data_IF_139414840977
#
_entry.id   IF_139414840977
#
_cell.length_a   1.000
_cell.length_b   1.000
_cell.length_c   1.000
_cell.angle_alpha   90.00
_cell.angle_beta   90.00
_cell.angle_gamma   90.00
#
_symmetry.space_group_name_H-M   'P 1'
#
loop_
_entity.id
_entity.type
_entity.pdbx_description
1 polymer ?
#
# COMPACT_ATOMS: atom_id res chain seq x y z
N UNK A 1 -38.24 -10.44 -7.98
CA UNK A 1 -37.71 -9.66 -6.89
C UNK A 1 -36.21 -9.99 -6.14
N UNK A 2 -36.52 -11.26 -4.91
CA UNK A 2 -35.54 -11.19 -4.52
C UNK A 2 -34.44 -11.54 -5.00
N UNK A 3 -33.92 -12.04 -6.43
CA UNK A 3 -32.29 -11.95 -7.60
C UNK A 3 -31.97 -10.52 -7.32
N UNK A 4 -32.95 -9.98 -7.90
CA UNK A 4 -32.55 -8.50 -7.90
C UNK A 4 -31.59 -7.78 -6.96
N UNK A 5 -32.14 -8.25 -5.36
CA UNK A 5 -31.51 -7.46 -4.64
C UNK A 5 -30.21 -8.32 -4.00
N UNK A 6 -30.38 -9.56 -4.20
CA UNK A 6 -28.82 -10.37 -4.22
C UNK A 6 -27.88 -10.05 -5.10
N UNK A 7 -28.24 -9.61 -6.26
CA UNK A 7 -27.19 -8.95 -7.03
C UNK A 7 -26.61 -7.54 -6.95
N UNK A 8 -27.55 -6.75 -6.98
CA UNK A 8 -27.07 -5.50 -6.15
C UNK A 8 -26.39 -5.75 -5.03
N UNK A 9 -26.41 -6.31 -3.91
CA UNK A 9 -25.80 -6.69 -2.57
C UNK A 9 -24.30 -7.06 -2.81
N UNK A 10 -24.66 -8.17 -3.98
CA UNK A 10 -22.70 -8.64 -4.14
C UNK A 10 -22.23 -7.67 -5.11
N UNK A 11 -22.84 -7.04 -5.92
CA UNK A 11 -22.28 -5.82 -6.28
C UNK A 11 -21.34 -5.15 -5.31
N UNK A 12 -22.25 -4.45 -4.58
CA UNK A 12 -21.67 -3.55 -3.42
C UNK A 12 -20.91 -3.78 -2.80
N UNK A 13 -20.74 -4.99 -2.45
CA UNK A 13 -19.74 -5.95 -1.76
C UNK A 13 -18.10 -5.66 -2.53
N UNK A 14 -19.02 -5.97 -3.65
CA UNK A 14 -17.34 -6.26 -4.85
C UNK A 14 -16.61 -4.76 -5.14
N UNK A 15 -17.76 -3.57 -5.19
CA UNK A 15 -16.95 -2.37 -4.92
C UNK A 15 -16.33 -2.10 -3.85
N UNK A 16 -16.85 -2.17 -2.92
CA UNK A 16 -16.47 -1.62 -1.52
C UNK A 16 -14.67 -2.54 -1.11
N UNK A 17 -15.09 -3.91 -1.72
CA UNK A 17 -13.93 -4.45 -1.69
C UNK A 17 -12.47 -4.17 -2.39
N UNK A 18 -13.53 -3.49 -3.85
CA UNK A 18 -12.04 -2.68 -4.19
C UNK A 18 -11.99 -1.93 -3.80
N UNK A 19 -12.14 -0.83 -3.34
CA UNK A 19 -12.07 0.12 -2.52
C UNK A 19 -11.10 0.12 -1.87
N UNK A 20 -10.96 -1.08 -0.40
CA UNK A 20 -10.12 -1.22 0.33
C UNK A 20 -8.72 -1.46 -0.06
N UNK A 21 -9.23 -2.95 -1.10
CA UNK A 21 -7.49 -3.20 -1.95
C UNK A 21 -6.72 -1.69 -2.18
N UNK A 22 -7.96 -0.94 -3.46
CA UNK A 22 -7.57 0.03 -3.83
C UNK A 22 -6.44 0.65 -2.95
N UNK A 23 -7.09 1.39 -1.82
CA UNK A 23 -6.52 2.19 -0.62
C UNK A 23 -5.27 1.64 -0.15
N UNK A 24 -5.51 0.01 0.59
CA UNK A 24 -4.12 -0.67 0.98
C UNK A 24 -2.90 -0.45 -0.29
N UNK A 25 -3.41 -0.67 -1.45
CA UNK A 25 -2.12 -0.79 -2.64
C UNK A 25 -1.79 0.53 -2.53
N UNK A 26 -2.78 1.93 -2.93
CA UNK A 26 -1.96 3.17 -2.55
C UNK A 26 -1.40 3.55 -1.69
N UNK A 27 -1.19 3.26 -0.30
CA UNK A 27 -1.15 3.62 0.58
C UNK A 27 0.34 2.88 0.63
N UNK A 28 0.56 1.44 0.06
CA UNK A 28 2.09 1.24 0.30
C UNK A 28 2.74 1.44 -1.06
N UNK A 29 2.17 1.95 -1.83
CA UNK A 29 3.16 2.39 -3.32
C UNK A 29 3.69 3.81 -3.04
N UNK A 30 2.83 5.06 -1.98
CA UNK A 30 3.00 6.32 -1.40
C UNK A 30 4.02 5.95 -0.51
N UNK A 31 4.29 5.28 0.30
CA UNK A 31 5.10 4.66 1.12
C UNK A 31 6.67 4.59 1.16
N UNK A 32 6.60 3.12 -0.06
CA UNK A 32 7.61 3.08 -1.17
C UNK A 32 8.10 4.06 -1.67
N UNK A 33 7.77 4.76 -2.25
CA UNK A 33 8.06 6.11 -3.29
C UNK A 33 8.55 7.31 -2.33
N UNK A 34 8.11 7.31 -1.27
CA UNK A 34 8.75 8.41 -0.26
C UNK A 34 10.23 7.72 0.89
N UNK A 35 9.70 6.61 0.83
CA UNK A 35 11.35 5.70 1.09
C UNK A 35 12.15 5.57 -0.07
N UNK A 36 12.14 5.62 -1.27
CA UNK A 36 12.94 5.50 -2.47
C UNK A 36 14.17 7.27 -2.35
N UNK A 37 12.57 8.52 -2.17
CA UNK A 37 13.27 9.57 -2.07
C UNK A 37 14.48 10.02 -1.15
N UNK A 38 13.76 9.17 -0.09
CA UNK A 38 14.74 9.18 1.23
C UNK A 38 16.22 8.77 1.15
N UNK A 39 16.16 7.30 0.73
CA UNK A 39 17.40 6.52 0.00
C UNK A 39 18.18 7.40 -0.58
N UNK A 40 17.60 8.07 -2.00
CA UNK A 40 18.13 8.68 -2.83
C UNK A 40 18.98 10.30 -1.98
N UNK A 41 18.29 10.60 -0.72
CA UNK A 41 19.00 11.93 0.02
C UNK A 41 20.56 11.45 0.83
N UNK A 42 20.00 9.87 0.93
CA UNK A 42 21.30 9.74 1.58
C UNK A 42 21.04 9.30 2.88
N UNK A 43 19.71 9.37 3.29
CA UNK A 43 18.64 8.79 5.03
C UNK A 43 19.25 7.06 5.15
N UNK A 44 19.76 7.44 6.43
CA UNK A 44 20.22 5.90 7.00
C UNK A 44 18.64 4.72 6.73
N UNK A 45 18.77 3.49 6.86
CA UNK A 45 17.95 2.58 6.90
C UNK A 45 16.65 2.37 8.12
N UNK A 46 17.48 3.00 9.38
CA UNK A 46 17.33 3.22 10.95
C UNK A 46 15.91 4.10 11.00
N UNK A 47 16.64 5.51 10.54
CA UNK A 47 15.40 6.45 10.24
C UNK A 47 14.52 6.24 8.95
N UNK A 48 14.82 5.74 7.46
CA UNK A 48 13.75 5.06 7.26
C UNK A 48 12.91 4.34 7.56
N UNK A 49 12.79 3.04 8.65
CA UNK A 49 12.58 2.09 9.01
C UNK A 49 11.16 2.69 9.88
N UNK A 50 11.88 3.22 10.71
CA UNK A 50 11.11 4.27 11.77
C UNK A 50 10.02 5.44 11.31
N UNK A 51 10.30 5.78 10.32
CA UNK A 51 9.32 6.77 9.58
C UNK A 51 8.28 6.06 8.54
N UNK A 52 8.69 5.07 7.88
CA UNK A 52 7.88 4.35 6.72
C UNK A 52 7.20 3.18 7.46
N UNK A 53 7.88 2.92 8.49
CA UNK A 53 7.27 1.54 9.39
C UNK A 53 8.12 0.00 8.16
N UNK A 54 8.46 0.43 6.99
CA UNK A 54 9.25 -0.52 6.59
C UNK A 54 10.70 -1.36 6.82
N UNK A 55 10.12 -2.96 6.73
CA UNK A 55 11.49 -3.14 7.39
C UNK A 55 12.58 -3.28 7.19
N UNK A 56 13.97 -3.62 7.85
CA UNK A 56 15.03 -3.27 6.94
C UNK A 56 15.24 -4.03 5.87
N UNK A 57 14.46 -5.52 5.95
CA UNK A 57 14.67 -6.21 4.29
C UNK A 57 14.23 -5.64 3.30
N UNK A 58 12.87 -4.79 3.30
CA UNK A 58 12.17 -3.99 2.38
C UNK A 58 12.91 -2.93 1.55
N UNK A 59 13.58 -2.31 2.92
CA UNK A 59 14.37 -0.89 2.30
C UNK A 59 15.95 -1.73 1.71
N UNK A 60 16.41 -2.49 2.07
CA UNK A 60 17.62 -3.11 1.76
C UNK A 60 16.83 -3.33 -0.26
N UNK A 61 15.63 -4.18 -0.06
CA UNK A 61 15.57 -4.35 -1.63
C UNK A 61 14.95 -2.97 -2.31
N UNK A 62 14.20 -2.28 -1.50
CA UNK A 62 14.69 -0.67 -2.64
C UNK A 62 15.69 -0.65 -2.90
N UNK A 63 16.81 -0.30 -2.15
CA UNK A 63 18.11 0.06 -2.63
C UNK A 63 19.01 -1.06 -3.48
N UNK A 64 18.05 -1.84 -3.62
CA UNK A 64 18.80 -3.23 -4.94
C UNK A 64 18.36 -3.10 -6.09
N UNK A 65 17.13 -2.05 -6.12
CA UNK A 65 16.32 -1.98 -7.35
C UNK A 65 17.25 -0.60 -8.19
#
# INVERSE_FOLDING_TARGET
>A
RKALLDEKSALKRAEKQGEIIGEKRGEKRGIMKVALSMIQKGIDNETIAELTELTQGEIEQLRRQ
#
